data_IF_555644096091
#
_entry.id   IF_555644096091
#
_cell.length_a   1.000
_cell.length_b   1.000
_cell.length_c   1.000
_cell.angle_alpha   90.00
_cell.angle_beta   90.00
_cell.angle_gamma   90.00
#
_symmetry.space_group_name_H-M   'P 1'
#
loop_
_entity.id
_entity.type
_entity.pdbx_description
1 polymer ?
#
# COMPACT_ATOMS: atom_id res chain seq x y z
N UNK A 1 -3.37 -2.54 -23.96
CA UNK A 1 -2.88 -1.42 -23.41
C UNK A 1 -2.37 -1.93 -21.58
N UNK A 2 -3.31 -3.53 -21.49
CA UNK A 2 -3.20 -3.70 -19.65
C UNK A 2 -2.14 -4.20 -19.57
N UNK A 3 -1.07 -4.90 -20.85
CA UNK A 3 -0.09 -5.61 -20.41
C UNK A 3 1.24 -4.42 -20.07
N UNK A 4 0.88 -3.31 -20.33
CA UNK A 4 1.61 -2.60 -19.64
C UNK A 4 1.69 -2.21 -18.26
N UNK A 5 0.64 -2.41 -17.55
CA UNK A 5 0.58 -2.73 -15.87
C UNK A 5 1.38 -2.43 -15.03
N UNK A 6 2.55 -3.32 -15.17
CA UNK A 6 3.85 -3.63 -14.96
C UNK A 6 4.21 -2.29 -14.51
N UNK A 7 4.43 -1.67 -15.88
CA UNK A 7 5.04 0.03 -15.69
C UNK A 7 4.63 0.91 -14.36
N UNK A 8 3.51 0.00 -14.38
CA UNK A 8 2.78 2.14 -13.02
C UNK A 8 3.36 1.75 -12.03
N UNK A 9 3.62 0.73 -11.58
CA UNK A 9 4.41 0.62 -9.88
C UNK A 9 6.10 0.91 -10.58
N UNK A 10 6.51 0.50 -11.62
CA UNK A 10 7.95 0.28 -12.13
C UNK A 10 8.52 1.65 -11.84
N UNK A 11 7.97 2.37 -12.36
CA UNK A 11 7.96 4.23 -13.04
C UNK A 11 8.08 4.88 -11.58
N UNK A 12 7.60 4.95 -10.07
CA UNK A 12 8.22 5.22 -8.70
C UNK A 12 9.41 5.02 -8.48
N UNK A 13 9.66 3.34 -8.41
CA UNK A 13 10.50 2.63 -7.62
C UNK A 13 11.67 2.95 -8.73
N UNK A 14 11.91 3.30 -10.41
CA UNK A 14 12.95 3.28 -10.78
C UNK A 14 13.16 5.47 -10.17
N UNK A 15 12.26 5.94 -10.25
CA UNK A 15 12.51 7.23 -9.91
C UNK A 15 13.25 7.26 -8.03
N UNK A 16 13.24 6.55 -7.67
CA UNK A 16 13.46 6.61 -6.41
C UNK A 16 14.89 5.99 -6.05
N UNK A 17 15.11 4.64 -7.37
CA UNK A 17 16.60 4.20 -7.48
C UNK A 17 17.60 5.53 -8.04
N UNK A 18 16.88 6.37 -8.97
CA UNK A 18 17.65 7.27 -9.75
C UNK A 18 17.79 8.20 -8.68
N UNK A 19 17.01 8.62 -8.26
CA UNK A 19 17.41 9.81 -6.49
C UNK A 19 18.31 9.19 -5.46
N UNK A 20 18.25 7.87 -5.10
CA UNK A 20 18.89 7.43 -3.80
C UNK A 20 20.14 7.23 -4.34
N UNK A 21 20.55 6.41 -5.47
CA UNK A 21 21.79 6.53 -6.31
C UNK A 21 22.81 7.82 -7.01
N UNK A 22 21.86 8.75 -7.19
CA UNK A 22 22.95 9.93 -8.50
C UNK A 22 21.96 11.19 -7.72
N UNK A 23 21.37 11.34 -6.78
CA UNK A 23 20.68 12.51 -6.86
C UNK A 23 21.57 13.67 -5.75
N UNK A 24 22.61 13.18 -4.99
CA UNK A 24 23.61 13.53 -4.10
C UNK A 24 24.32 14.30 -5.38
N UNK A 25 24.64 14.05 -6.76
CA UNK A 25 25.02 14.58 -7.84
C UNK A 25 24.42 15.89 -8.51
N UNK A 26 23.24 15.73 -8.12
CA UNK A 26 22.26 16.50 -9.46
C UNK A 26 21.37 17.85 -8.47
N UNK A 27 21.55 18.64 -9.37
CA UNK A 27 20.65 19.97 -8.69
C UNK A 27 18.95 20.02 -8.80
N UNK A 28 18.53 20.41 -8.12
CA UNK A 28 17.26 20.44 -7.27
C UNK A 28 15.79 20.32 -8.89
N UNK A 29 16.48 20.66 -9.84
CA UNK A 29 15.58 20.95 -11.44
C UNK A 29 15.45 19.48 -11.93
N UNK A 30 16.54 18.44 -12.17
CA UNK A 30 16.88 17.06 -12.72
C UNK A 30 15.92 16.40 -11.47
N UNK A 31 16.28 16.60 -9.65
CA UNK A 31 16.01 15.97 -9.06
C UNK A 31 14.45 16.02 -9.11
N UNK A 32 13.68 17.07 -9.31
CA UNK A 32 12.13 17.23 -9.46
C UNK A 32 11.53 16.73 -10.58
N UNK A 33 12.35 17.06 -11.56
CA UNK A 33 12.01 16.29 -13.02
C UNK A 33 11.79 14.34 -12.93
N UNK A 34 12.68 14.43 -12.19
CA UNK A 34 12.93 12.82 -11.90
C UNK A 34 11.45 11.90 -11.22
N UNK A 35 11.80 12.98 -9.90
CA UNK A 35 10.83 12.54 -8.85
C UNK A 35 9.45 12.97 -8.85
N UNK A 36 8.74 13.97 -9.46
CA UNK A 36 7.79 14.27 -9.96
C UNK A 36 7.24 13.58 -11.51
N UNK A 37 8.43 13.67 -12.33
CA UNK A 37 8.17 13.03 -13.98
C UNK A 37 7.82 11.54 -14.15
N UNK A 38 8.08 10.94 -12.67
CA UNK A 38 8.29 9.23 -13.04
C UNK A 38 6.92 9.04 -12.19
N UNK A 39 6.48 9.96 -11.51
CA UNK A 39 4.91 9.60 -11.00
C UNK A 39 3.67 10.30 -11.53
N UNK A 40 4.33 11.38 -12.67
CA UNK A 40 3.41 11.76 -13.63
C UNK A 40 3.22 11.12 -15.10
N UNK A 41 4.31 10.22 -15.47
CA UNK A 41 4.02 9.20 -16.07
C UNK A 41 3.10 8.13 -15.80
N UNK A 42 3.55 7.78 -14.39
CA UNK A 42 3.12 6.59 -14.03
C UNK A 42 1.24 6.99 -13.85
N UNK A 43 0.68 7.99 -13.58
CA UNK A 43 -0.34 8.60 -13.66
C UNK A 43 -1.16 8.65 -14.77
N UNK A 44 -0.37 9.18 -16.05
CA UNK A 44 -1.20 9.26 -17.35
C UNK A 44 -1.09 7.86 -17.85
N UNK A 45 0.14 7.00 -17.59
CA UNK A 45 -0.49 5.37 -17.74
C UNK A 45 -1.68 4.86 -17.09
N UNK A 46 -1.59 5.19 -15.67
CA UNK A 46 -3.00 4.80 -15.02
C UNK A 46 -4.01 5.14 -15.43
N UNK A 47 -4.29 6.45 -15.91
CA UNK A 47 -5.29 6.71 -16.44
C UNK A 47 -5.67 5.95 -17.74
N UNK A 48 -4.86 5.66 -18.75
CA UNK A 48 -4.78 5.18 -19.93
C UNK A 48 -5.55 4.12 -19.57
N UNK A 49 -4.68 3.03 -19.00
CA UNK A 49 -5.28 1.73 -18.33
C UNK A 49 -6.37 1.71 -17.79
N UNK A 50 -6.64 2.59 -17.21
CA UNK A 50 -8.24 2.44 -16.58
C UNK A 50 -9.18 2.70 -17.39
N UNK A 51 -9.04 3.43 -18.32
CA UNK A 51 -9.81 3.96 -19.47
C UNK A 51 -9.93 3.00 -20.36
N UNK A 52 -9.04 2.22 -20.67
CA UNK A 52 -9.00 0.90 -21.70
C UNK A 52 -9.72 -0.45 -20.86
N UNK A 53 -9.42 -0.24 -19.48
CA UNK A 53 -10.39 -1.81 -18.74
C UNK A 53 -11.73 -1.07 -18.81
N UNK A 54 -12.41 -0.08 -18.74
CA UNK A 54 -13.69 0.47 -18.64
C UNK A 54 -14.12 0.08 -20.08
N UNK A 55 -13.67 0.75 -21.05
CA UNK A 55 -14.21 0.47 -22.85
C UNK A 55 -14.00 -0.91 -23.18
N UNK A 56 -13.49 -1.45 -22.88
CA UNK A 56 -12.93 -2.88 -23.00
C UNK A 56 -12.98 -3.78 -21.78
N UNK A 57 -13.23 -4.29 -21.09
CA UNK A 57 -13.48 -4.90 -19.74
C UNK A 57 -13.02 -5.88 -20.21
N UNK A 58 -11.62 -7.06 -19.69
CA UNK A 58 -11.45 -8.42 -20.02
C UNK A 58 -12.53 -9.18 -19.62
N UNK A 59 -12.08 -10.68 -19.91
CA UNK A 59 -13.48 -11.42 -19.61
C UNK A 59 -13.21 -11.59 -18.02
N UNK A 60 -14.24 -11.53 -17.07
CA UNK A 60 -14.32 -11.94 -15.70
C UNK A 60 -13.95 -10.74 -14.81
N UNK A 61 -14.14 -9.39 -15.78
CA UNK A 61 -14.08 -7.83 -14.96
C UNK A 61 -12.97 -8.09 -13.85
N UNK A 62 -11.66 -8.28 -14.49
CA UNK A 62 -10.26 -8.88 -13.75
C UNK A 62 -9.26 -8.96 -15.13
N UNK A 63 -7.86 -8.52 -14.63
CA UNK A 63 -7.06 -8.49 -15.67
C UNK A 63 -5.49 -9.16 -14.82
N UNK A 64 -5.05 -10.09 -14.87
CA UNK A 64 -4.29 -10.62 -13.68
C UNK A 64 -2.61 -10.73 -14.92
N UNK A 65 -1.79 -9.97 -14.10
CA UNK A 65 -0.40 -10.27 -15.11
C UNK A 65 0.75 -10.68 -14.20
N UNK A 66 0.93 -12.18 -14.41
CA UNK A 66 2.19 -12.70 -13.85
C UNK A 66 3.38 -12.08 -13.99
N UNK A 67 4.31 -11.59 -13.54
CA UNK A 67 5.79 -10.84 -14.16
C UNK A 67 6.60 -12.10 -13.78
N UNK A 68 6.85 -12.85 -12.21
CA UNK A 68 7.37 -14.25 -12.09
C UNK A 68 7.33 -14.90 -10.80
N UNK A 69 7.99 -16.00 -10.88
CA UNK A 69 7.54 -16.68 -9.58
C UNK A 69 8.48 -16.35 -8.28
N UNK A 70 8.26 -15.99 -7.39
CA UNK A 70 8.86 -15.15 -6.43
C UNK A 70 9.66 -16.36 -5.19
N UNK A 71 8.94 -18.06 -4.99
CA UNK A 71 9.58 -18.47 -4.56
C UNK A 71 8.71 -20.21 -4.68
N UNK A 72 9.40 -21.06 -4.71
CA UNK A 72 8.89 -22.46 -5.00
C UNK A 72 9.14 -23.32 -3.79
N UNK A 73 8.43 -23.84 -2.64
CA UNK A 73 8.92 -24.46 -1.74
C UNK A 73 7.53 -25.31 -1.51
N UNK A 74 7.87 -26.89 -1.58
CA UNK A 74 7.16 -27.76 -0.96
C UNK A 74 5.74 -27.57 -1.64
N UNK A 75 5.68 -27.09 -2.45
CA UNK A 75 3.93 -27.06 -3.42
C UNK A 75 3.43 -25.42 -2.85
N UNK A 76 4.42 -24.72 -2.45
CA UNK A 76 3.62 -23.55 -2.09
C UNK A 76 4.66 -22.76 -3.06
N UNK A 77 4.04 -21.60 -4.03
CA UNK A 77 4.37 -21.02 -5.10
C UNK A 77 3.76 -19.37 -4.94
N UNK A 78 3.50 -18.63 -4.30
CA UNK A 78 3.55 -17.53 -4.29
C UNK A 78 4.21 -16.14 -5.69
N UNK A 79 3.19 -16.00 -6.16
CA UNK A 79 4.15 -15.47 -7.89
C UNK A 79 3.87 -13.71 -7.03
N UNK A 80 5.30 -12.91 -7.88
CA UNK A 80 4.74 -11.38 -8.14
C UNK A 80 3.96 -11.38 -9.16
N UNK A 81 2.71 -11.13 -8.87
CA UNK A 81 1.42 -10.97 -9.87
C UNK A 81 0.70 -9.82 -10.03
N UNK A 82 0.45 -8.84 -10.61
CA UNK A 82 -0.43 -7.59 -10.70
C UNK A 82 -1.61 -7.97 -11.24
N UNK A 83 -2.97 -7.67 -9.91
CA UNK A 83 -4.22 -7.96 -10.13
C UNK A 83 -4.63 -6.40 -9.98
N UNK A 84 -5.52 -6.47 -11.44
CA UNK A 84 -6.45 -5.09 -11.86
C UNK A 84 -7.75 -5.59 -11.81
N UNK A 85 -8.58 -5.06 -11.28
CA UNK A 85 -10.26 -5.10 -11.27
C UNK A 85 -10.27 -3.75 -11.02
N UNK A 86 -11.89 -3.63 -10.74
CA UNK A 86 -12.14 -2.09 -10.66
C UNK A 86 -12.37 -1.71 -9.19
N UNK A 87 -11.97 -2.30 -8.39
CA UNK A 87 -11.26 -1.73 -7.06
C UNK A 87 -10.09 -1.66 -6.94
N UNK A 88 -9.20 -2.07 -7.75
CA UNK A 88 -7.59 -2.10 -8.13
C UNK A 88 -7.63 -0.51 -8.84
N UNK A 89 -8.21 0.03 -9.65
CA UNK A 89 -8.63 0.91 -10.60
C UNK A 89 -8.47 1.78 -9.93
N UNK A 90 -9.72 2.03 -8.75
CA UNK A 90 -10.02 3.25 -8.35
C UNK A 90 -9.13 3.60 -7.26
N UNK A 91 -8.53 2.62 -6.49
CA UNK A 91 -7.01 3.00 -5.99
C UNK A 91 -6.01 3.26 -6.53
N UNK A 92 -5.58 3.19 -7.79
CA UNK A 92 -4.48 2.94 -8.62
C UNK A 92 -4.89 4.40 -9.13
N UNK A 93 -5.64 5.11 -9.27
CA UNK A 93 -6.30 5.87 -9.44
C UNK A 93 -5.61 7.41 -8.96
N UNK A 94 -6.59 7.09 -7.32
CA UNK A 94 -5.78 7.95 -6.32
C UNK A 94 -4.52 8.11 -6.02
N UNK A 95 -4.13 7.14 -5.96
CA UNK A 95 -2.75 6.99 -5.75
C UNK A 95 -1.81 7.50 -6.57
N UNK A 96 -2.03 7.32 -8.06
CA UNK A 96 -1.12 8.11 -9.09
C UNK A 96 -1.79 9.61 -9.39
N UNK A 97 -2.68 9.98 -9.10
CA UNK A 97 -3.29 10.88 -10.18
C UNK A 97 -3.15 12.33 -8.32
N UNK A 98 -4.01 11.71 -7.22
CA UNK A 98 -3.17 12.43 -5.88
C UNK A 98 -2.01 12.81 -5.68
N UNK A 99 -1.17 11.52 -5.71
CA UNK A 99 0.38 11.35 -5.55
C UNK A 99 1.06 12.04 -5.94
N UNK A 100 0.25 12.37 -8.03
CA UNK A 100 1.36 13.35 -8.70
C UNK A 100 1.18 15.24 -8.41
N UNK A 101 0.21 15.26 -7.87
CA UNK A 101 -0.32 16.53 -7.36
C UNK A 101 0.04 17.22 -6.13
N UNK A 102 0.55 16.02 -5.53
CA UNK A 102 1.04 16.21 -3.91
C UNK A 102 2.71 16.19 -4.61
N UNK A 103 3.60 15.59 -5.30
CA UNK A 103 4.90 15.33 -5.60
C UNK A 103 4.98 16.82 -6.62
N UNK A 104 3.94 17.25 -7.40
CA UNK A 104 4.19 18.48 -8.30
C UNK A 104 4.06 19.73 -6.54
N UNK A 105 3.56 19.78 -6.07
CA UNK A 105 3.72 21.15 -4.83
C UNK A 105 4.66 20.49 -3.78
N UNK A 106 4.91 19.67 -3.91
CA UNK A 106 6.16 19.08 -3.22
C UNK A 106 7.56 19.74 -3.41
N UNK A 107 7.48 19.99 -4.83
CA UNK A 107 9.03 20.25 -5.26
C UNK A 107 9.36 21.92 -5.43
N UNK A 108 7.98 22.73 -5.17
CA UNK A 108 7.94 24.30 -4.76
C UNK A 108 8.39 23.95 -3.23
N UNK A 109 6.99 23.51 -2.50
CA UNK A 109 7.31 23.65 -0.97
C UNK A 109 9.08 23.49 -0.25
N UNK A 110 9.68 21.98 -0.89
CA UNK A 110 10.96 21.83 -0.28
C UNK A 110 11.89 22.77 -1.12
N UNK A 111 11.92 23.75 -1.87
CA UNK A 111 12.59 24.10 -2.51
C UNK A 111 13.66 24.72 -1.42
N UNK A 112 15.14 24.45 -1.71
CA UNK A 112 16.03 24.55 -0.54
C UNK A 112 16.33 23.78 0.71
N UNK A 113 15.52 22.94 0.67
CA UNK A 113 15.87 21.83 1.58
C UNK A 113 17.09 21.06 1.35
N UNK A 114 18.09 21.02 2.56
CA UNK A 114 19.31 20.32 2.29
C UNK A 114 19.04 18.62 1.53
N UNK A 115 17.53 18.34 2.25
CA UNK A 115 17.42 16.57 2.07
C UNK A 115 16.77 16.55 0.76
N UNK A 116 16.84 17.68 -0.44
CA UNK A 116 15.57 17.41 -1.16
C UNK A 116 15.22 16.47 -2.40
N UNK A 117 16.41 15.95 -2.74
CA UNK A 117 16.58 14.47 -3.34
C UNK A 117 16.09 13.34 -2.97
N UNK A 118 16.74 13.19 -1.34
CA UNK A 118 16.00 12.54 -0.49
C UNK A 118 14.91 12.27 -0.26
N UNK A 119 14.28 13.33 0.05
CA UNK A 119 12.84 13.66 0.04
C UNK A 119 11.99 13.00 -0.90
N UNK A 120 12.31 13.45 -2.54
CA UNK A 120 11.60 12.29 -3.72
C UNK A 120 11.84 10.93 -3.40
N UNK A 121 12.70 10.78 -3.31
CA UNK A 121 13.39 9.28 -3.20
C UNK A 121 12.07 8.42 -2.43
N UNK A 122 12.22 8.90 -0.86
CA UNK A 122 11.07 8.32 -0.42
C UNK A 122 9.57 8.63 -0.82
N UNK A 123 9.04 9.60 -1.34
CA UNK A 123 7.76 9.94 -1.46
C UNK A 123 8.00 9.07 -3.15
N UNK A 124 8.53 8.39 -4.13
CA UNK A 124 8.74 8.22 -5.02
C UNK A 124 8.14 6.00 -4.40
N UNK A 125 9.21 6.24 -3.43
CA UNK A 125 9.18 4.48 -3.08
C UNK A 125 7.74 4.21 -2.60
N UNK A 126 7.20 5.47 -1.48
CA UNK A 126 6.36 4.91 -0.65
C UNK A 126 4.87 5.24 -2.21
N UNK A 127 4.75 5.92 -3.48
CA UNK A 127 4.05 5.25 -4.02
C UNK A 127 3.94 4.32 -4.95
N UNK A 128 5.36 3.47 -5.32
CA UNK A 128 5.36 2.57 -5.49
C UNK A 128 5.08 1.27 -4.82
N UNK A 129 4.91 1.25 -3.19
CA UNK A 129 5.22 0.41 -2.14
C UNK A 129 3.67 0.30 -2.53
N UNK A 130 2.63 1.95 -1.91
CA UNK A 130 1.51 1.46 -2.05
C UNK A 130 0.67 0.67 -3.48
N UNK A 131 1.50 1.15 -4.78
CA UNK A 131 0.87 0.63 -5.97
C UNK A 131 1.21 -0.73 -6.16
N UNK A 132 2.52 -1.08 -5.68
CA UNK A 132 2.43 -2.96 -5.13
C UNK A 132 1.76 -3.72 -4.42
N UNK A 133 1.14 -2.77 -2.88
CA UNK A 133 -0.04 -2.87 -2.12
C UNK A 133 -1.43 -3.29 -2.86
N UNK A 134 -1.76 -2.50 -3.78
CA UNK A 134 -3.43 -2.29 -4.22
C UNK A 134 -3.21 -3.21 -5.71
N UNK A 135 -1.91 -3.55 -6.16
CA UNK A 135 -2.32 -4.58 -7.02
C UNK A 135 -1.76 -5.98 -6.80
N UNK A 136 -1.63 -6.29 -5.64
CA UNK A 136 -1.26 -7.65 -5.38
C UNK A 136 -1.79 -8.60 -5.80
N UNK A 137 -1.92 -9.47 -6.30
CA UNK A 137 -2.64 -10.99 -6.48
C UNK A 137 -2.57 -11.38 -5.36
N UNK A 138 -2.00 -11.50 -4.42
CA UNK A 138 -1.64 -12.48 -3.16
C UNK A 138 -0.88 -12.04 -2.03
N UNK A 139 -1.96 -12.09 -0.85
CA UNK A 139 -1.24 -11.46 0.56
C UNK A 139 -0.03 -11.28 0.82
N UNK A 140 0.78 -12.45 0.39
CA UNK A 140 2.45 -11.90 0.76
C UNK A 140 3.17 -10.38 0.09
N UNK A 141 2.45 -10.26 -1.69
CA UNK A 141 3.13 -9.46 -2.00
C UNK A 141 2.30 -8.36 -1.68
N UNK A 142 1.16 -8.48 -0.92
CA UNK A 142 0.47 -7.15 -0.39
C UNK A 142 0.91 -6.68 0.69
N UNK A 143 1.67 -8.10 1.63
CA UNK A 143 2.34 -7.33 2.71
C UNK A 143 3.66 -7.10 2.63
N UNK A 144 4.41 -6.90 1.09
CA UNK A 144 5.39 -6.14 1.01
C UNK A 144 5.30 -4.99 0.69
N UNK A 145 4.22 -5.00 -0.17
CA UNK A 145 3.41 -3.56 -0.19
C UNK A 145 3.14 -2.57 0.94
N UNK A 146 3.40 -3.23 1.66
CA UNK A 146 2.13 -2.70 3.60
C UNK A 146 3.72 -2.72 4.22
N UNK A 147 4.57 -3.42 4.39
CA UNK A 147 5.98 -3.29 4.76
C UNK A 147 6.80 -1.99 4.34
N UNK A 148 6.97 -1.79 3.01
CA UNK A 148 7.07 -0.33 2.25
C UNK A 148 6.47 0.79 2.47
N UNK A 149 5.01 0.63 2.50
CA UNK A 149 4.43 1.58 3.07
C UNK A 149 5.08 2.09 4.95
N UNK A 150 5.33 1.11 5.20
CA UNK A 150 5.26 1.77 6.69
C UNK A 150 6.65 2.12 6.92
N UNK A 151 7.36 1.58 6.48
CA UNK A 151 8.90 2.27 6.07
C UNK A 151 8.62 3.20 5.51
N UNK A 152 8.14 3.71 4.41
CA UNK A 152 7.96 5.01 4.24
C UNK A 152 7.89 6.05 5.00
N UNK A 153 6.49 5.92 5.67
CA UNK A 153 6.33 6.56 6.30
C UNK A 153 7.34 6.93 7.31
N UNK A 154 7.75 6.15 8.55
CA UNK A 154 8.66 6.40 9.40
C UNK A 154 9.83 7.43 8.56
N UNK A 155 10.27 6.89 7.55
CA UNK A 155 11.34 8.23 6.83
C UNK A 155 10.93 9.30 6.51
N UNK A 156 9.66 9.89 6.19
CA UNK A 156 9.20 10.84 5.88
C UNK A 156 8.57 11.42 7.00
N UNK A 157 8.22 10.72 7.86
CA UNK A 157 7.86 11.47 9.57
C UNK A 157 8.70 11.73 10.18
N UNK A 158 10.02 11.17 9.73
CA UNK A 158 11.30 11.22 10.61
C UNK A 158 12.36 12.67 9.53
N UNK A 159 11.58 12.85 8.61
CA UNK A 159 12.24 13.82 7.43
C UNK A 159 13.49 14.48 8.56
N UNK A 160 13.23 15.11 9.28
CA UNK A 160 14.25 16.28 9.51
C UNK A 160 14.08 15.38 11.08
N UNK A 161 15.20 15.06 10.41
CA UNK A 161 15.93 13.68 12.12
C UNK A 161 16.82 14.57 12.53
N UNK A 162 17.04 15.96 12.89
CA UNK A 162 17.72 16.76 13.43
C UNK A 162 17.20 17.02 14.77
N UNK A 163 15.72 17.12 14.66
CA UNK A 163 14.94 17.52 15.77
C UNK A 163 14.53 16.58 16.57
N UNK A 164 15.20 15.71 17.92
CA UNK A 164 14.39 14.70 18.41
C UNK A 164 12.98 14.61 18.51
N UNK A 165 11.83 15.63 18.56
CA UNK A 165 10.80 15.04 18.63
C UNK A 165 10.40 14.81 17.23
N UNK A 166 10.99 15.10 16.35
CA UNK A 166 10.93 14.38 15.08
C UNK A 166 10.78 12.85 15.12
N UNK A 167 12.21 12.91 15.20
CA UNK A 167 12.64 11.03 15.39
C UNK A 167 11.45 10.37 16.40
N UNK A 168 11.44 10.55 17.42
CA UNK A 168 10.75 10.48 18.52
C UNK A 168 9.04 10.20 17.98
N UNK A 169 8.65 11.01 16.84
CA UNK A 169 7.23 10.85 16.36
C UNK A 169 7.20 9.77 15.83
N UNK A 170 8.30 9.90 14.35
CA UNK A 170 8.42 8.86 13.48
C UNK A 170 8.50 7.09 14.32
N UNK A 171 9.68 7.15 15.54
CA UNK A 171 9.52 6.05 16.21
C UNK A 171 8.36 5.40 16.28
N UNK A 172 7.33 6.29 16.80
CA UNK A 172 6.29 6.41 17.57
C UNK A 172 4.89 5.40 16.37
N UNK A 173 5.29 6.27 15.67
CA UNK A 173 4.55 5.75 14.27
C UNK A 173 5.13 4.45 13.64
N UNK A 174 6.15 3.97 13.54
CA UNK A 174 6.78 2.58 13.01
C UNK A 174 5.96 1.72 14.13
N UNK A 175 6.40 1.99 15.33
CA UNK A 175 6.25 1.04 16.28
C UNK A 175 4.53 0.31 16.87
N UNK A 176 3.76 1.71 16.49
CA UNK A 176 2.40 1.23 16.40
C UNK A 176 2.22 0.51 15.95
N UNK A 177 2.06 0.87 14.26
CA UNK A 177 1.78 0.57 13.42
C UNK A 177 2.44 -1.26 12.69
N UNK A 178 3.78 -1.53 13.33
CA UNK A 178 4.59 -2.58 13.84
C UNK A 178 3.78 -3.81 14.41
N UNK A 179 3.05 -3.26 15.32
CA UNK A 179 2.23 -4.07 16.15
C UNK A 179 0.82 -4.50 15.48
N UNK A 180 0.02 -3.84 14.94
CA UNK A 180 -1.32 -3.81 13.58
C UNK A 180 -0.33 -5.21 12.97
N UNK A 181 0.55 -4.64 12.09
CA UNK A 181 1.45 -5.47 11.00
C UNK A 181 1.40 -7.16 11.47
N UNK A 182 2.00 -7.23 13.12
CA UNK A 182 2.35 -8.36 13.18
C UNK A 182 1.01 -8.97 13.35
N UNK A 183 0.10 -8.25 13.89
CA UNK A 183 -1.02 -9.06 13.83
C UNK A 183 -1.62 -9.89 12.52
N UNK A 184 -1.58 -8.79 11.61
CA UNK A 184 -1.86 -9.55 9.72
C UNK A 184 -0.94 -10.35 9.68
N UNK A 185 0.70 -10.48 10.20
CA UNK A 185 1.32 -11.44 9.75
C UNK A 185 0.99 -12.91 10.17
N UNK A 186 0.55 -12.76 11.41
CA UNK A 186 0.08 -13.89 11.91
C UNK A 186 -1.31 -14.57 11.39
N UNK A 187 -2.22 -12.90 11.09
CA UNK A 187 -3.38 -13.92 9.95
C UNK A 187 -2.96 -14.55 8.88
N UNK A 188 -2.00 -13.80 8.04
CA UNK A 188 -1.37 -14.74 7.05
C UNK A 188 -1.09 -16.20 7.44
N UNK A 189 -0.19 -16.35 8.16
CA UNK A 189 0.06 -17.62 8.83
C UNK A 189 -0.94 -18.39 9.13
N UNK A 190 -1.94 -18.16 9.57
CA UNK A 190 -3.22 -18.54 9.72
C UNK A 190 -4.22 -18.69 8.27
N UNK A 191 -4.07 -18.16 7.75
CA UNK A 191 -5.05 -18.19 6.32
C UNK A 191 -3.65 -18.77 5.59
N UNK A 192 -2.46 -19.06 5.53
CA UNK A 192 -1.73 -20.23 4.77
C UNK A 192 -2.27 -21.65 5.60
N UNK A 193 -2.24 -21.66 6.77
CA UNK A 193 -1.98 -23.15 7.21
C UNK A 193 -3.43 -23.75 7.10
N UNK A 194 -4.58 -22.95 6.98
CA UNK A 194 -5.92 -23.29 6.83
C UNK A 194 -5.96 -23.75 5.40
N UNK A 195 -5.65 -22.90 4.24
CA UNK A 195 -6.11 -22.85 3.14
C UNK A 195 -4.83 -23.59 2.48
N UNK A 196 -3.66 -23.78 2.44
CA UNK A 196 -2.36 -23.52 1.93
C UNK A 196 -2.22 -22.56 0.19
N UNK A 197 -2.92 -21.94 0.61
CA UNK A 197 -2.89 -20.49 -0.67
C UNK A 197 -2.99 -19.45 0.41
N UNK A 198 -1.96 -18.21 -0.75
CA UNK A 198 -2.28 -17.14 -0.46
C UNK A 198 -2.87 -15.96 -1.29
N UNK A 199 -3.36 -16.82 -2.09
CA UNK A 199 -3.78 -15.96 -3.26
C UNK A 199 -5.06 -15.39 -2.97
N UNK A 200 -5.85 -14.21 -2.96
CA UNK A 200 -6.81 -13.64 -2.67
C UNK A 200 -7.99 -13.86 -3.68
N UNK A 201 -7.80 -14.19 -4.55
CA UNK A 201 -9.24 -14.71 -5.48
C UNK A 201 -9.79 -16.15 -5.33
N UNK A 202 -8.34 -17.11 -5.21
CA UNK A 202 -8.33 -18.64 -4.79
C UNK A 202 -9.19 -18.22 -3.28
N UNK A 203 -8.86 -17.88 -2.56
CA UNK A 203 -9.01 -17.56 -1.15
C UNK A 203 -10.87 -17.32 -1.00
N UNK A 204 -11.28 -15.87 -1.91
CA UNK A 204 -12.16 -15.51 -1.64
C UNK A 204 -13.52 -16.51 -2.16
N UNK A 205 -13.28 -17.29 -3.48
CA UNK A 205 -14.06 -17.97 -4.29
C UNK A 205 -14.37 -19.70 -2.90
N UNK A 206 -13.30 -19.72 -2.46
CA UNK A 206 -13.26 -21.24 -1.73
C UNK A 206 -13.64 -21.22 -0.26
N UNK A 207 -13.58 -19.84 0.11
CA UNK A 207 -13.82 -19.45 1.72
C UNK A 207 -15.12 -20.12 2.10
N UNK A 208 -16.23 -19.66 1.37
CA UNK A 208 -17.24 -19.72 1.44
C UNK A 208 -18.12 -21.87 1.56
N UNK A 209 -17.13 -22.46 1.05
CA UNK A 209 -17.41 -23.90 1.05
C UNK A 209 -15.90 -24.80 2.13
N UNK A 210 -15.76 -23.73 2.42
CA UNK A 210 -15.13 -24.43 3.76
C UNK A 210 -15.28 -24.25 5.15
N UNK A 211 -15.76 -22.83 5.07
CA UNK A 211 -16.16 -22.04 6.55
C UNK A 211 -17.67 -21.77 6.64
N UNK A 212 -17.65 -22.16 7.37
CA UNK A 212 -19.47 -21.73 8.04
C UNK A 212 -19.44 -20.50 8.39
N UNK A 213 -20.26 -20.02 7.88
CA UNK A 213 -20.64 -18.16 8.69
C UNK A 213 -20.49 -18.03 10.49
N UNK A 214 -19.94 -17.38 11.00
CA UNK A 214 -19.39 -17.51 12.29
C UNK A 214 -18.47 -18.64 12.81
N UNK A 215 -17.39 -19.51 11.85
CA UNK A 215 -16.91 -20.54 12.04
C UNK A 215 -15.63 -19.38 13.14
N UNK A 216 -14.60 -20.14 13.70
CA UNK A 216 -13.85 -19.55 14.45
C UNK A 216 -12.63 -19.51 13.66
N UNK A 217 -12.05 -20.13 12.86
CA UNK A 217 -11.13 -19.57 12.25
C UNK A 217 -11.52 -18.74 11.10
N UNK A 218 -12.65 -18.17 10.75
CA UNK A 218 -12.88 -17.26 9.32
C UNK A 218 -12.81 -15.92 10.53
N UNK A 219 -13.05 -15.98 12.17
CA UNK A 219 -13.39 -15.12 12.70
C UNK A 219 -12.23 -14.77 12.88
N UNK A 220 -11.05 -15.46 13.40
CA UNK A 220 -9.44 -15.10 13.91
C UNK A 220 -9.21 -14.81 13.39
N UNK A 221 -9.42 -15.25 11.60
CA UNK A 221 -8.43 -14.62 10.14
C UNK A 221 -8.96 -13.27 10.11
N UNK A 222 -10.32 -12.90 10.05
CA UNK A 222 -10.52 -11.50 10.16
C UNK A 222 -10.41 -10.42 10.84
N UNK A 223 -10.18 -11.07 12.06
CA UNK A 223 -9.62 -10.18 13.58
C UNK A 223 -8.51 -9.93 12.97
N UNK A 224 -7.58 -11.04 12.67
CA UNK A 224 -6.20 -10.85 12.51
C UNK A 224 -5.52 -9.70 11.55
N UNK A 225 -6.22 -9.82 10.28
CA UNK A 225 -6.44 -9.08 9.15
C UNK A 225 -6.78 -7.75 9.36
N UNK A 226 -8.00 -7.65 10.61
CA UNK A 226 -8.18 -6.20 11.37
C UNK A 226 -7.21 -5.59 11.62
N UNK A 227 -6.59 -6.61 12.72
CA UNK A 227 -5.44 -5.59 13.23
C UNK A 227 -4.56 -5.01 12.87
N UNK A 228 -4.42 -5.56 11.78
CA UNK A 228 -3.40 -4.85 10.62
C UNK A 228 -3.63 -3.58 10.00
N UNK A 229 -5.40 -3.55 9.35
CA UNK A 229 -5.71 -2.66 9.37
C UNK A 229 -5.90 -1.29 10.27
N UNK A 230 -6.46 -1.53 11.49
CA UNK A 230 -6.30 -0.86 12.85
C UNK A 230 -5.26 0.02 12.77
N UNK A 231 -4.41 -0.94 12.83
CA UNK A 231 -2.75 -0.26 12.60
C UNK A 231 -2.20 0.58 11.97
N UNK A 232 -2.66 0.79 10.72
CA UNK A 232 -1.94 1.57 9.13
C UNK A 232 -3.47 2.33 9.34
N UNK A 233 -4.44 2.43 9.31
CA UNK A 233 -5.90 3.45 9.19
C UNK A 233 -5.75 4.18 10.55
N UNK A 234 -4.84 3.86 11.29
CA UNK A 234 -5.00 4.64 12.89
C UNK A 234 -6.50 4.90 13.47
N UNK A 235 -7.23 3.42 13.43
CA UNK A 235 -8.02 3.20 13.96
C UNK A 235 -7.73 3.41 15.95
N UNK A 236 -8.98 3.42 16.00
CA UNK A 236 -8.89 2.81 17.79
C UNK A 236 -8.66 1.30 18.19
N UNK A 237 -7.53 1.34 19.08
CA UNK A 237 -6.68 1.85 19.57
C UNK A 237 -4.99 1.95 19.30
N UNK A 238 -5.30 2.03 18.22
CA UNK A 238 -3.83 2.35 17.55
C UNK A 238 -3.64 3.71 17.09
N UNK A 239 -4.45 4.69 17.14
CA UNK A 239 -4.64 5.88 16.61
C UNK A 239 -3.68 6.84 17.02
N UNK A 240 -2.92 6.44 18.09
CA UNK A 240 -2.30 7.69 18.55
C UNK A 240 -1.23 8.00 18.14
N UNK A 241 -0.46 7.08 16.82
CA UNK A 241 0.66 7.50 16.61
C UNK A 241 0.44 8.97 15.08
N UNK A 242 -0.77 8.94 14.94
CA UNK A 242 -1.68 9.84 14.31
C UNK A 242 -1.40 11.38 14.11
N UNK A 243 -1.68 11.88 15.14
CA UNK A 243 -1.54 13.39 15.77
C UNK A 243 0.14 13.65 15.51
N UNK A 244 1.04 12.93 15.93
CA UNK A 244 2.41 12.67 16.29
C UNK A 244 2.78 12.85 14.23
N UNK A 245 2.63 11.93 13.79
CA UNK A 245 2.70 11.97 12.29
C UNK A 245 3.09 13.14 11.43
N UNK A 246 2.04 14.73 11.84
CA UNK A 246 2.05 16.13 11.73
C UNK A 246 3.42 16.41 11.72
N UNK A 247 4.52 15.53 12.50
CA UNK A 247 6.22 16.28 12.12
C UNK A 247 6.58 15.88 11.48
N UNK A 248 6.26 16.12 10.21
CA UNK A 248 6.87 15.17 8.65
C UNK A 248 6.65 16.53 8.08
N UNK A 249 7.08 16.47 6.64
CA UNK A 249 6.67 17.95 5.92
C UNK A 249 5.13 17.88 5.70
N UNK A 250 4.60 19.39 5.43
CA UNK A 250 3.21 19.05 4.70
C UNK A 250 2.65 18.21 3.51
N UNK A 251 3.70 18.10 2.36
CA UNK A 251 3.02 17.23 1.34
C UNK A 251 3.31 15.38 1.69
N UNK A 252 4.06 15.20 3.14
CA UNK A 252 4.07 13.91 3.35
C UNK A 252 2.84 13.60 4.29
N UNK A 253 2.42 14.65 4.78
CA UNK A 253 0.95 14.41 5.72
C UNK A 253 0.42 14.04 4.35
N UNK A 254 -0.18 14.86 3.32
CA UNK A 254 -1.05 15.00 2.58
C UNK A 254 -1.09 13.71 1.68
N UNK A 255 0.24 12.89 1.60
CA UNK A 255 0.14 11.67 1.38
C UNK A 255 -0.31 10.73 1.92
N UNK A 256 -0.16 10.46 2.92
CA UNK A 256 0.03 9.63 4.17
C UNK A 256 -1.44 9.86 4.39
N UNK A 257 -2.33 10.65 4.69
CA UNK A 257 -3.79 10.56 4.64
C UNK A 257 -4.82 10.81 3.36
N UNK A 258 -4.21 11.20 2.55
CA UNK A 258 -5.15 11.05 1.26
C UNK A 258 -5.26 10.23 0.56
N UNK A 259 -4.12 9.57 0.20
CA UNK A 259 -3.50 8.57 -0.90
C UNK A 259 -3.19 6.97 -0.37
N UNK A 260 -2.65 7.06 0.93
CA UNK A 260 -1.86 5.66 1.19
C UNK A 260 -2.20 4.92 2.19
N UNK A 261 -1.26 5.33 3.17
CA UNK A 261 -1.39 4.86 4.34
C UNK A 261 -2.58 4.12 5.11
N UNK A 262 -3.24 5.04 5.46
CA UNK A 262 -5.02 5.64 5.80
C UNK A 262 -5.36 4.33 5.00
N UNK A 263 -5.40 4.49 3.62
CA UNK A 263 -6.63 3.68 2.90
C UNK A 263 -6.27 2.39 2.34
N UNK A 264 -4.90 1.97 3.19
CA UNK A 264 -4.40 0.74 2.97
C UNK A 264 -5.36 -0.50 3.54
N UNK A 265 -5.79 -0.35 4.29
CA UNK A 265 -5.97 -0.89 5.65
C UNK A 265 -8.09 -1.06 5.29
N UNK A 266 -8.43 0.22 4.55
CA UNK A 266 -9.34 -0.46 4.09
C UNK A 266 -9.74 -0.82 2.87
N UNK A 267 -8.69 -0.40 2.32
CA UNK A 267 -8.58 -1.49 0.77
C UNK A 267 -8.80 -3.13 1.43
N UNK A 268 -7.39 -3.55 2.43
CA UNK A 268 -7.40 -4.90 2.57
C UNK A 268 -8.71 -5.23 3.46
N UNK A 269 -9.35 -4.53 3.79
CA UNK A 269 -10.75 -4.97 4.15
C UNK A 269 -11.62 -5.81 3.54
N UNK A 270 -11.88 -4.29 2.20
CA UNK A 270 -12.67 -4.49 0.82
C UNK A 270 -12.04 -5.71 -0.13
N UNK A 271 -11.02 -5.68 0.12
CA UNK A 271 -10.32 -6.77 -0.92
C UNK A 271 -10.44 -7.84 -0.02
N UNK A 272 -10.44 -8.33 1.13
CA UNK A 272 -10.94 -9.81 1.88
C UNK A 272 -12.23 -10.00 2.31
N UNK A 273 -12.98 -8.95 1.44
CA UNK A 273 -14.69 -9.11 2.07
C UNK A 273 -15.00 -9.87 2.28
N UNK A 274 -15.26 -11.30 1.91
CA UNK A 274 -15.60 -12.57 1.92
C UNK A 274 -14.80 -13.12 3.35
N UNK A 275 -13.97 -13.08 3.57
CA UNK A 275 -13.10 -13.67 5.07
C UNK A 275 -13.99 -12.90 5.91
N UNK A 276 -14.49 -11.34 5.60
CA UNK A 276 -14.92 -10.50 6.67
C UNK A 276 -17.00 -10.98 6.83
N UNK A 277 -17.24 -10.83 5.52
CA UNK A 277 -18.54 -11.54 5.39
C UNK A 277 -18.78 -13.32 5.89
N UNK A 278 -18.51 -14.16 6.20
CA UNK A 278 -17.88 -15.26 7.15
C UNK A 278 -17.82 -15.22 8.62
N UNK A 279 -17.59 -13.56 8.91
CA UNK A 279 -17.25 -13.28 10.57
C UNK A 279 -18.00 -11.83 10.62
N UNK A 280 -19.26 -12.18 10.89
CA UNK A 280 -20.27 -11.26 11.70
C UNK A 280 -19.49 -10.22 12.66
N UNK A 281 -19.52 -10.93 13.56
CA UNK A 281 -18.71 -10.54 15.11
C UNK A 281 -17.85 -9.56 14.69
N UNK A 282 -16.71 -9.87 13.90
CA UNK A 282 -15.73 -9.07 13.20
C UNK A 282 -15.89 -7.93 12.24
N UNK A 283 -16.85 -8.21 11.79
CA UNK A 283 -17.76 -6.84 10.68
C UNK A 283 -18.92 -6.11 11.87
N UNK A 284 -19.00 -6.30 12.81
CA UNK A 284 -19.64 -5.46 14.13
C UNK A 284 -18.82 -4.86 14.60
N UNK A 285 -17.16 -5.38 14.49
CA UNK A 285 -16.15 -4.53 15.46
C UNK A 285 -15.69 -3.75 14.06
N UNK A 286 -15.69 -3.78 12.51
CA UNK A 286 -15.47 -2.53 11.64
C UNK A 286 -16.18 -1.67 11.83
N UNK A 287 -17.56 -1.90 11.89
CA UNK A 287 -18.52 -0.69 12.00
C UNK A 287 -18.20 0.47 13.52
N UNK A 288 -18.40 -0.82 14.45
CA UNK A 288 -17.73 -0.21 15.63
C UNK A 288 -16.68 0.75 16.00
N UNK A 289 -15.60 0.33 15.40
CA UNK A 289 -14.46 0.88 15.59
C UNK A 289 -14.59 2.32 14.30
N UNK A 290 -14.71 2.25 13.12
CA UNK A 290 -15.17 3.21 12.08
C UNK A 290 -16.09 4.34 12.49
N UNK A 291 -17.34 4.27 13.18
CA UNK A 291 -18.02 5.00 13.75
C UNK A 291 -17.70 6.04 14.63
#
# INVERSE_FOLDING_TARGET
MLNLLWVVPALPFLGFLILALFGRHLTEKPIQTVGVGSIGISALLAVIISLSFMTTPPPGDSFSQTLWSWMEVAGFSPHISLYLDSLSVVFMLVITVVGFLIHLYSGEYMAGDEGFSRFFAYMNLFVGSMLMLVLADNLLLLYLGWEGVGLCSYLLIGFWYKDPPNEAAARKAFVVTRVGDTAMAIGLFLLFTSRGTLNIQEMLETASQHWAVGSSLAIASAALLLGGAVGKSAQLPLQTWLPDAMAGPTPTSALIHAATMVTAGVYLIARTHVIFSLAPAVQLAVAILGA
#
